data_IF_270863023750
#
_entry.id   IF_270863023750
#
_cell.length_a   1.000
_cell.length_b   1.000
_cell.length_c   1.000
_cell.angle_alpha   90.00
_cell.angle_beta   90.00
_cell.angle_gamma   90.00
#
_symmetry.space_group_name_H-M   'P 1'
#
loop_
_entity.id
_entity.type
_entity.pdbx_description
1 polymer ?
#
# COMPACT_ATOMS: atom_id res chain seq x y z
N UNK A 1 -3.21 8.13 29.24
CA UNK A 1 -3.25 9.00 28.07
C UNK A 1 -2.38 7.83 27.04
N UNK A 2 -3.16 7.18 26.43
CA UNK A 2 -2.69 6.11 25.61
C UNK A 2 -1.63 6.44 23.90
N UNK A 3 -1.70 7.86 23.89
CA UNK A 3 -0.34 8.43 23.55
C UNK A 3 0.84 8.28 23.62
N UNK A 4 1.20 8.15 24.84
CA UNK A 4 2.47 8.18 24.84
C UNK A 4 3.46 7.11 24.66
N UNK A 5 2.67 6.00 24.31
CA UNK A 5 3.21 4.57 24.33
C UNK A 5 3.40 4.10 23.23
N UNK A 6 2.71 5.03 22.36
CA UNK A 6 2.67 4.03 20.74
C UNK A 6 4.02 4.61 20.12
N UNK A 7 4.44 6.06 20.59
CA UNK A 7 5.70 6.41 20.51
C UNK A 7 6.89 6.43 21.04
N UNK A 8 7.19 5.08 22.01
CA UNK A 8 7.90 4.96 22.78
C UNK A 8 9.45 4.51 21.54
N UNK A 9 9.92 4.97 21.26
CA UNK A 9 11.72 4.52 20.58
C UNK A 9 12.18 3.96 21.12
N UNK A 10 12.12 2.34 20.68
CA UNK A 10 13.09 1.79 21.29
C UNK A 10 14.10 1.74 20.51
N UNK A 11 15.07 2.34 20.98
CA UNK A 11 16.48 3.23 20.41
C UNK A 11 16.09 4.05 19.70
N UNK A 12 16.77 5.07 19.42
CA UNK A 12 16.76 6.11 18.81
C UNK A 12 16.07 6.26 17.22
N UNK A 13 15.48 5.78 16.87
CA UNK A 13 15.07 4.97 15.42
C UNK A 13 13.64 5.09 15.25
N UNK A 14 12.68 5.74 14.52
CA UNK A 14 11.59 6.21 14.62
C UNK A 14 10.44 4.82 14.26
N UNK A 15 9.46 4.53 15.28
CA UNK A 15 8.92 3.19 14.79
C UNK A 15 7.96 3.89 14.27
N UNK A 16 7.97 2.92 12.68
CA UNK A 16 6.42 2.97 11.92
C UNK A 16 5.41 2.87 12.83
N UNK A 17 4.50 3.93 13.22
CA UNK A 17 2.82 3.60 13.57
C UNK A 17 2.07 2.89 13.29
N UNK A 18 1.97 2.65 11.98
CA UNK A 18 1.64 1.64 10.75
C UNK A 18 1.98 0.12 11.30
N UNK A 19 3.16 0.16 11.01
CA UNK A 19 3.47 -1.78 11.42
C UNK A 19 3.48 -1.80 12.78
N UNK A 20 3.33 -0.80 13.66
CA UNK A 20 3.07 -1.06 15.29
C UNK A 20 1.81 -1.51 15.11
N UNK A 21 0.36 -0.55 14.70
CA UNK A 21 -0.85 -0.81 14.33
C UNK A 21 -1.04 -2.25 14.36
N UNK A 22 -0.19 -2.46 12.88
CA UNK A 22 -0.55 -3.95 12.50
C UNK A 22 -0.03 -4.95 13.38
N UNK A 23 1.10 -4.93 14.15
CA UNK A 23 1.26 -6.16 15.09
C UNK A 23 0.58 -6.63 16.53
N UNK A 24 -0.46 -4.64 17.26
CA UNK A 24 -1.42 -4.93 18.02
C UNK A 24 -2.56 -5.50 17.50
N UNK A 25 -3.00 -5.50 15.87
CA UNK A 25 -3.95 -5.98 15.42
C UNK A 25 -3.76 -7.51 15.64
N UNK A 26 -2.94 -7.95 15.43
CA UNK A 26 -2.09 -9.52 15.08
C UNK A 26 -1.98 -9.75 16.48
N UNK A 27 -1.58 -9.29 17.51
CA UNK A 27 -2.07 -9.86 18.99
C UNK A 27 -3.30 -9.59 19.89
N UNK A 28 -4.09 -9.76 18.58
CA UNK A 28 -5.35 -9.61 19.68
C UNK A 28 -6.25 -8.84 20.42
N UNK A 29 -5.41 -7.92 20.08
CA UNK A 29 -5.88 -6.54 20.86
C UNK A 29 -6.31 -5.65 20.13
N UNK A 30 -8.08 -5.45 20.26
CA UNK A 30 -8.52 -5.08 19.21
C UNK A 30 -8.87 -3.44 19.94
N UNK A 31 -8.59 -3.10 20.92
CA UNK A 31 -8.55 -1.59 21.86
C UNK A 31 -9.92 -1.44 21.04
N UNK A 32 -10.92 -1.95 21.75
CA UNK A 32 -12.69 -1.79 21.34
C UNK A 32 -12.92 -0.90 19.69
N UNK A 33 -12.56 -1.21 18.34
CA UNK A 33 -12.12 -1.09 17.47
C UNK A 33 -11.48 0.26 17.13
N UNK A 34 -10.10 0.81 18.22
CA UNK A 34 -9.65 1.83 17.99
C UNK A 34 -8.33 1.29 16.81
N UNK A 35 -7.95 -0.22 16.77
CA UNK A 35 -6.96 -0.70 15.94
C UNK A 35 -7.33 -0.09 14.59
N UNK A 36 -8.61 -0.58 14.42
CA UNK A 36 -8.90 -0.59 13.02
C UNK A 36 -9.16 1.33 12.12
N UNK A 37 -9.59 2.26 12.78
CA UNK A 37 -9.70 3.62 12.73
C UNK A 37 -8.06 4.13 12.89
N UNK A 38 -7.50 3.55 13.30
CA UNK A 38 -5.62 4.00 13.16
C UNK A 38 -5.17 3.60 12.13
N UNK A 39 -5.49 2.10 11.77
CA UNK A 39 -5.52 2.00 10.50
C UNK A 39 -5.81 2.50 9.39
N UNK A 40 -7.10 2.64 9.74
CA UNK A 40 -7.32 3.43 8.36
C UNK A 40 -7.14 4.89 8.17
N UNK A 41 -7.27 5.78 9.23
CA UNK A 41 -6.46 6.99 9.13
C UNK A 41 -4.94 6.97 8.76
N UNK A 42 -4.01 6.27 8.78
CA UNK A 42 -2.54 5.78 9.13
C UNK A 42 -2.48 5.16 7.60
N UNK A 43 -3.33 4.30 7.09
CA UNK A 43 -3.25 3.64 5.44
C UNK A 43 -3.52 5.00 4.22
N UNK A 44 -4.23 6.39 5.18
CA UNK A 44 -4.53 7.03 3.15
C UNK A 44 -3.10 7.45 3.27
N UNK A 45 -2.83 7.69 1.89
CA UNK A 45 -1.47 8.68 1.87
C UNK A 45 -1.85 10.33 1.94
N UNK A 46 -0.85 10.61 2.16
CA UNK A 46 -1.01 11.99 3.01
C UNK A 46 -0.87 13.02 1.69
N UNK A 47 -0.56 12.72 0.41
CA UNK A 47 -0.58 13.38 -0.53
C UNK A 47 -1.12 13.08 -2.42
N UNK A 48 -1.84 13.35 -3.31
CA UNK A 48 -1.90 12.50 -4.34
C UNK A 48 -0.79 12.39 -5.30
N UNK A 49 0.27 12.38 -4.83
CA UNK A 49 1.54 11.96 -5.82
C UNK A 49 1.62 10.56 -5.79
N UNK A 50 1.17 9.88 -4.80
CA UNK A 50 1.30 8.15 -5.08
C UNK A 50 0.26 7.82 -6.34
N UNK A 51 -0.92 8.94 -6.47
CA UNK A 51 -2.31 8.41 -7.31
C UNK A 51 -1.28 8.87 -8.56
N UNK A 52 -0.76 9.87 -8.52
CA UNK A 52 -0.11 10.65 -9.86
C UNK A 52 1.33 9.45 -10.80
N UNK A 53 1.99 8.74 -9.70
CA UNK A 53 3.00 8.40 -9.98
C UNK A 53 2.24 6.69 -10.64
N UNK A 54 1.44 6.31 -10.40
CA UNK A 54 0.49 4.89 -10.56
C UNK A 54 -0.35 5.56 -11.97
N UNK A 55 -0.38 6.86 -12.29
CA UNK A 55 -0.92 7.49 -13.92
C UNK A 55 0.17 7.36 -14.59
N UNK A 56 1.62 7.67 -14.07
CA UNK A 56 2.40 8.42 -14.81
C UNK A 56 3.22 6.84 -15.28
N UNK A 57 3.04 5.66 -14.38
CA UNK A 57 3.23 4.25 -14.51
C UNK A 57 2.14 3.91 -15.72
N UNK A 58 1.13 4.12 -15.59
CA UNK A 58 0.22 3.83 -16.89
C UNK A 58 0.05 4.38 -17.84
N UNK A 59 1.08 5.56 -17.77
CA UNK A 59 0.71 6.33 -19.41
C UNK A 59 1.06 5.47 -20.57
N UNK A 60 1.34 4.67 -20.51
CA UNK A 60 2.02 3.68 -21.77
C UNK A 60 0.54 2.98 -22.01
N UNK A 61 -0.36 2.57 -21.15
CA UNK A 61 -1.59 1.86 -21.13
C UNK A 61 -2.60 2.53 -21.70
N UNK A 62 -2.81 3.95 -21.27
CA UNK A 62 -4.13 4.63 -21.86
C UNK A 62 -3.14 5.66 -23.37
N UNK A 63 -2.28 6.04 -23.09
CA UNK A 63 -1.97 6.88 -24.18
C UNK A 63 -2.01 5.97 -25.54
N UNK A 64 -2.46 7.25 -26.69
CA UNK A 64 -3.31 6.91 -27.68
C UNK A 64 -2.65 5.59 -28.59
N UNK A 65 -0.83 5.60 -28.36
CA UNK A 65 0.06 4.99 -29.31
C UNK A 65 -0.16 3.49 -29.23
N UNK A 66 -1.00 2.60 -28.53
CA UNK A 66 -1.31 1.18 -29.03
C UNK A 66 -3.01 1.27 -28.86
N UNK A 67 -3.45 0.21 -29.28
CA UNK A 67 -4.55 -0.34 -29.60
C UNK A 67 -5.72 -0.19 -28.87
N UNK A 68 -7.09 0.24 -28.66
CA UNK A 68 -7.88 1.47 -27.78
C UNK A 68 -8.69 0.05 -27.03
N UNK A 69 -7.75 -0.40 -25.65
CA UNK A 69 -8.06 -1.38 -24.81
C UNK A 69 -9.29 -0.47 -24.12
N UNK A 70 -10.05 -1.72 -23.78
CA UNK A 70 -10.90 -1.42 -22.80
C UNK A 70 -10.43 -1.18 -21.07
N UNK A 71 -11.27 0.22 -20.98
CA UNK A 71 -11.00 0.43 -19.48
C UNK A 71 -10.91 -1.13 -18.84
N UNK A 72 -11.65 -1.82 -18.69
CA UNK A 72 -10.75 -3.44 -18.21
C UNK A 72 -9.91 -3.97 -18.03
N UNK A 73 -9.52 -3.55 -19.43
CA UNK A 73 -8.11 -4.36 -19.63
C UNK A 73 -6.96 -3.61 -18.97
N UNK A 74 -7.07 -2.21 -19.11
CA UNK A 74 -6.00 -0.96 -18.94
C UNK A 74 -5.81 -1.66 -17.19
N UNK A 75 -7.23 -1.28 -16.48
CA UNK A 75 -7.11 -1.83 -15.09
C UNK A 75 -6.68 -2.62 -14.64
N UNK A 76 -6.60 -4.23 -15.44
CA UNK A 76 -6.17 -5.10 -15.21
C UNK A 76 -4.83 -5.32 -15.52
N UNK A 77 -4.25 -4.85 -16.56
CA UNK A 77 -2.77 -4.56 -16.90
C UNK A 77 -1.94 -3.88 -15.93
N UNK A 78 -2.93 -2.58 -15.38
CA UNK A 78 -2.15 -1.78 -14.41
C UNK A 78 -1.76 -2.57 -13.04
N UNK A 79 -3.01 -3.20 -12.67
CA UNK A 79 -2.46 -4.32 -11.70
C UNK A 79 -1.42 -5.45 -11.25
N UNK A 80 -1.27 -6.41 -12.91
CA UNK A 80 -0.39 -6.76 -12.85
C UNK A 80 0.92 -6.05 -12.54
N UNK A 81 1.03 -5.23 -14.08
CA UNK A 81 2.46 -4.34 -13.95
C UNK A 81 3.00 -3.84 -12.69
N UNK A 82 2.15 -3.27 -11.73
CA UNK A 82 2.30 -2.89 -9.90
C UNK A 82 2.48 -4.16 -9.54
N UNK A 83 1.96 -5.18 -9.09
CA UNK A 83 2.31 -6.61 -8.71
C UNK A 83 3.85 -7.40 -9.10
N UNK A 84 3.66 -7.23 -10.42
CA UNK A 84 5.13 -7.88 -11.33
C UNK A 84 6.64 -6.64 -10.62
N UNK A 85 6.18 -5.25 -10.34
CA UNK A 85 7.32 -4.16 -10.21
C UNK A 85 7.41 -4.22 -8.72
N UNK A 86 6.63 -4.62 -7.81
CA UNK A 86 7.05 -4.88 -6.72
C UNK A 86 6.83 -6.41 -6.05
N UNK A 87 8.05 -7.40 -7.11
CA UNK A 87 8.02 -8.57 -6.89
C UNK A 87 7.08 -9.47 -6.18
N UNK A 88 5.81 -9.15 -6.25
CA UNK A 88 4.89 -10.18 -5.40
C UNK A 88 4.76 -11.17 -6.19
N UNK A 89 4.45 -11.49 -7.50
CA UNK A 89 4.35 -12.18 -8.19
C UNK A 89 5.73 -12.98 -8.51
N UNK A 90 5.40 -14.64 -7.81
CA UNK A 90 6.55 -15.77 -7.60
C UNK A 90 6.68 -15.74 -9.37
N UNK A 91 8.29 -15.78 -9.62
CA UNK A 91 8.81 -16.09 -10.52
C UNK A 91 8.71 -17.68 -10.82
N UNK A 92 8.08 -18.09 -12.23
CA UNK A 92 8.00 -19.88 -12.28
C UNK A 92 9.05 -20.20 -12.93
N UNK A 93 10.18 -20.93 -11.97
CA UNK A 93 11.45 -21.39 -12.65
C UNK A 93 11.05 -22.12 -13.79
N UNK A 94 11.51 -21.44 -14.75
CA UNK A 94 11.34 -22.69 -16.44
C UNK A 94 11.81 -23.96 -16.23
N UNK A 95 11.26 -25.05 -16.06
CA UNK A 95 11.36 -26.45 -16.18
C UNK A 95 12.54 -27.04 -16.89
#
# INVERSE_FOLDING_TARGET
MWLAGALVLKGNDPVNPLKWWIQQKKSGNTYGGLVHMALDVLSCPATSVDVERAFSFGRDYVSLKRHRLAPQSISRGMTVAFYSKNKKIKEVKPV
#
